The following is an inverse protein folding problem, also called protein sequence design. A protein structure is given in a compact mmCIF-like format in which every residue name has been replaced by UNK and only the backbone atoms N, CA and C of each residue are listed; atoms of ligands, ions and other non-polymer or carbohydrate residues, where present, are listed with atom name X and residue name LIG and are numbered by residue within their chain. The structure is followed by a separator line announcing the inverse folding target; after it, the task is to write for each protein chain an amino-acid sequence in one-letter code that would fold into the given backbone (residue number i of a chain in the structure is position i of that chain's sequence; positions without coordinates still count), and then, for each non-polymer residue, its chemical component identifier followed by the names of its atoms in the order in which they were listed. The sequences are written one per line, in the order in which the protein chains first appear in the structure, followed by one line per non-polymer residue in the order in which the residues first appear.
data_IF_818660078213
#
_entry.id   IF_818660078213
#
_cell.length_a   1.000
_cell.length_b   1.000
_cell.length_c   1.000
_cell.angle_alpha   90.00
_cell.angle_beta   90.00
_cell.angle_gamma   90.00
#
_symmetry.space_group_name_H-M   'P 1'
#
loop_
_entity.id
_entity.type
_entity.pdbx_description
1 polymer ?
#
# COMPACT_ATOMS: atom_id res chain seq x y z
N UNK A 1 24.65 21.36 -1.34
CA UNK A 1 24.98 20.61 -0.81
C UNK A 1 24.36 19.15 -0.87
N UNK A 2 24.97 17.85 -1.94
CA UNK A 2 24.72 16.75 -1.84
C UNK A 2 24.73 15.74 -1.01
N UNK A 3 23.64 15.08 -0.87
CA UNK A 3 23.85 13.80 0.19
C UNK A 3 22.44 13.76 0.80
N UNK A 4 21.64 12.95 1.22
CA UNK A 4 21.48 12.08 1.32
C UNK A 4 20.10 11.02 0.85
N UNK A 5 20.37 10.17 0.33
CA UNK A 5 18.72 9.27 -0.14
C UNK A 5 19.14 8.06 -0.71
N UNK A 6 20.10 7.42 -0.17
CA UNK A 6 20.47 5.87 -0.78
C UNK A 6 20.53 4.69 1.03
N UNK A 7 19.56 5.16 1.45
CA UNK A 7 19.34 3.99 2.58
C UNK A 7 18.14 3.20 2.33
N UNK A 8 17.71 3.48 1.01
CA UNK A 8 15.98 3.06 0.79
C UNK A 8 16.32 1.52 0.24
N UNK A 9 16.53 0.35 0.49
CA UNK A 9 15.95 -1.14 0.06
C UNK A 9 16.70 -2.28 0.73
N UNK A 10 17.17 -1.98 2.02
CA UNK A 10 17.69 -3.21 2.67
C UNK A 10 16.36 -3.73 3.60
N UNK A 11 15.92 -4.98 3.22
CA UNK A 11 15.24 -5.51 3.70
C UNK A 11 15.59 -5.85 5.66
N UNK A 12 15.54 -4.91 6.12
CA UNK A 12 15.61 -4.40 7.75
C UNK A 12 14.41 -4.71 8.59
N UNK A 13 13.52 -4.88 8.34
CA UNK A 13 12.28 -5.16 9.52
C UNK A 13 12.25 -6.54 9.59
N UNK A 14 12.10 -6.95 10.76
CA UNK A 14 11.82 -8.62 11.32
C UNK A 14 10.16 -8.75 11.69
N UNK A 15 9.77 -9.50 11.30
CA UNK A 15 7.79 -9.89 11.41
C UNK A 15 8.46 -11.61 12.42
N UNK A 16 8.55 -11.62 13.76
CA UNK A 16 8.18 -13.01 14.01
C UNK A 16 7.12 -13.59 14.60
N UNK A 17 6.24 -14.48 14.15
CA UNK A 17 5.04 -15.20 14.49
C UNK A 17 5.08 -16.56 15.30
N UNK A 18 4.46 -16.98 15.86
CA UNK A 18 3.92 -18.38 16.48
C UNK A 18 2.76 -18.71 15.73
N UNK A 19 2.94 -19.87 14.93
CA UNK A 19 2.13 -20.80 14.02
C UNK A 19 2.03 -22.64 14.66
N UNK A 20 0.66 -23.13 14.60
CA UNK A 20 0.44 -24.35 15.09
C UNK A 20 1.29 -25.26 13.97
N UNK A 21 1.37 -26.36 14.75
CA UNK A 21 2.05 -27.12 13.10
C UNK A 21 1.08 -27.21 12.33
N UNK A 22 -0.56 -27.33 12.23
CA UNK A 22 -1.39 -27.39 11.35
C UNK A 22 -1.10 -26.21 10.09
N UNK A 23 -0.89 -24.31 10.74
CA UNK A 23 -0.51 -23.72 10.12
C UNK A 23 0.56 -23.46 9.92
N UNK A 24 1.88 -24.09 10.01
CA UNK A 24 2.97 -24.10 9.39
C UNK A 24 3.23 -25.54 7.99
N UNK A 25 2.40 -26.35 8.29
CA UNK A 25 2.29 -27.63 7.07
C UNK A 25 1.75 -26.78 6.19
N UNK A 26 0.42 -25.86 6.62
CA UNK A 26 -0.14 -25.57 5.07
C UNK A 26 0.04 -24.23 4.39
N UNK A 27 0.77 -23.90 5.18
CA UNK A 27 1.74 -22.48 4.71
C UNK A 27 3.00 -23.48 3.97
N UNK A 28 3.85 -24.05 4.56
CA UNK A 28 4.64 -24.95 3.27
C UNK A 28 4.30 -25.50 2.19
N UNK A 29 3.51 -26.13 2.13
CA UNK A 29 2.72 -26.88 1.15
C UNK A 29 2.07 -25.94 -0.21
N UNK A 30 1.46 -25.03 0.18
CA UNK A 30 1.52 -23.81 -0.45
C UNK A 30 1.97 -22.61 -1.12
N UNK A 31 3.07 -22.47 -0.37
CA UNK A 31 4.88 -21.93 -0.92
C UNK A 31 4.97 -23.14 -2.06
N UNK A 32 4.75 -24.52 -1.56
CA UNK A 32 5.39 -25.27 -2.02
C UNK A 32 4.99 -25.24 -3.65
N UNK A 33 3.36 -25.68 -3.30
CA UNK A 33 2.71 -25.51 -4.78
C UNK A 33 2.72 -24.63 -5.58
N UNK A 34 2.94 -23.25 -5.39
CA UNK A 34 3.13 -21.49 -5.82
C UNK A 34 4.75 -21.67 -6.15
N UNK A 35 5.40 -22.91 -5.77
CA UNK A 35 6.89 -22.58 -6.59
C UNK A 35 7.98 -21.59 -6.14
N UNK A 36 6.93 -20.63 -4.71
CA UNK A 36 7.88 -19.71 -3.87
C UNK A 36 8.73 -20.12 -2.77
N UNK A 37 9.80 -19.50 -1.80
CA UNK A 37 10.33 -19.50 -1.21
C UNK A 37 8.98 -19.19 -0.09
N UNK A 38 9.36 -20.01 1.25
CA UNK A 38 8.28 -19.80 2.13
C UNK A 38 8.05 -18.20 2.96
N UNK A 39 9.45 -18.13 2.79
CA UNK A 39 9.64 -15.90 3.07
C UNK A 39 9.06 -15.39 2.06
N UNK A 40 9.07 -15.66 1.08
CA UNK A 40 8.70 -14.33 -0.17
C UNK A 40 7.08 -15.24 -0.52
N UNK A 41 6.54 -16.06 -0.21
CA UNK A 41 4.73 -16.74 -0.14
C UNK A 41 4.18 -15.75 0.83
N UNK A 42 4.78 -15.85 2.15
CA UNK A 42 3.66 -15.06 3.49
C UNK A 42 4.45 -13.91 3.30
N UNK A 43 5.32 -13.06 2.71
CA UNK A 43 5.40 -11.61 2.78
C UNK A 43 4.70 -11.39 1.77
N UNK A 44 4.15 -12.14 0.17
CA UNK A 44 3.78 -11.63 -0.99
C UNK A 44 2.31 -11.35 -0.27
N UNK A 45 1.85 -12.65 0.63
CA UNK A 45 0.29 -13.09 0.71
C UNK A 45 -0.08 -11.67 2.12
N UNK A 46 1.10 -11.43 3.29
CA UNK A 46 0.63 -10.41 3.96
C UNK A 46 1.10 -8.86 3.46
N UNK A 47 1.13 -8.52 2.38
CA UNK A 47 1.44 -7.06 1.81
C UNK A 47 0.02 -7.37 0.95
N UNK A 48 -0.34 -8.08 -0.18
CA UNK A 48 -1.39 -8.35 -1.07
C UNK A 48 -2.68 -7.75 0.39
N UNK A 49 -2.84 -8.81 0.91
CA UNK A 49 -4.12 -8.86 2.02
C UNK A 49 -3.95 -7.35 3.10
N UNK A 50 -2.42 -6.83 3.19
CA UNK A 50 -2.38 -6.01 3.87
C UNK A 50 -2.65 -4.37 3.01
N UNK A 51 -2.85 -4.30 1.15
CA UNK A 51 -2.93 -3.30 1.13
C UNK A 51 -4.30 -3.60 0.01
N UNK A 52 -4.77 -4.66 0.03
CA UNK A 52 -6.41 -5.03 0.08
C UNK A 52 -7.16 -4.20 1.48
N UNK A 53 -6.99 -4.39 2.48
CA UNK A 53 -7.21 -4.04 4.00
C UNK A 53 -7.16 -2.79 4.32
N UNK A 54 -6.19 -1.76 3.57
CA UNK A 54 -6.05 -0.85 3.54
C UNK A 54 -7.19 0.29 2.19
N UNK A 55 -7.04 -0.23 1.31
CA UNK A 55 -7.71 0.10 0.00
C UNK A 55 -9.42 -0.25 0.61
N UNK A 56 -9.61 -0.89 1.06
CA UNK A 56 -10.99 -1.21 1.67
C UNK A 56 -11.44 -0.18 2.68
N UNK A 57 -10.72 0.21 3.17
CA UNK A 57 -10.48 1.28 4.63
C UNK A 57 -11.55 2.56 4.16
N UNK A 58 -12.46 3.16 4.73
CA UNK A 58 -13.59 3.71 4.39
C UNK A 58 -13.79 4.95 5.57
N UNK A 59 -12.86 4.94 6.92
CA UNK A 59 -12.67 5.75 7.52
C UNK A 59 -11.37 6.22 7.71
N UNK A 60 -11.31 7.62 7.53
CA UNK A 60 -9.67 7.61 8.32
C UNK A 60 -9.75 9.19 9.57
N UNK A 61 -9.55 8.22 10.34
CA UNK A 61 -9.47 9.58 11.75
C UNK A 61 -8.30 9.94 12.23
N UNK A 62 -8.42 11.38 12.01
CA UNK A 62 -7.64 12.78 12.10
C UNK A 62 -7.48 12.62 13.28
N UNK A 63 -6.20 13.62 13.79
CA UNK A 63 -6.18 14.16 14.98
C UNK A 63 -6.29 15.78 14.65
N UNK A 64 -6.15 16.62 16.10
CA UNK A 64 -7.12 17.57 15.48
C UNK A 64 -6.20 19.03 14.78
N UNK A 65 -5.04 18.72 15.07
CA UNK A 65 -3.90 19.27 14.07
C UNK A 65 -4.14 18.51 12.55
N UNK A 66 -3.94 17.63 12.00
CA UNK A 66 -4.16 17.28 10.71
C UNK A 66 -5.59 17.32 10.46
N UNK A 67 -6.66 17.71 11.30
CA UNK A 67 -7.98 18.04 11.04
C UNK A 67 -7.62 19.68 10.48
N UNK A 68 -7.62 19.82 11.01
CA UNK A 68 -7.07 21.67 10.61
C UNK A 68 -6.70 22.04 9.63
N UNK A 69 -5.76 21.49 9.14
CA UNK A 69 -4.87 21.51 7.88
C UNK A 69 -5.17 20.97 6.88
N UNK A 70 -6.31 19.98 7.36
CA UNK A 70 -7.54 19.12 6.08
C UNK A 70 -8.28 20.04 5.77
N UNK A 71 -9.04 20.71 7.12
CA UNK A 71 -10.27 21.81 6.89
C UNK A 71 -9.32 22.97 5.75
N UNK A 72 -8.02 23.52 5.98
CA UNK A 72 -7.49 24.51 5.16
C UNK A 72 -7.29 24.53 3.71
N UNK A 73 -6.78 23.19 3.97
CA UNK A 73 -6.72 22.79 2.25
C UNK A 73 -8.47 22.36 1.33
N UNK A 74 -8.76 22.51 2.24
CA UNK A 74 -10.62 21.95 1.50
C UNK A 74 -11.23 23.60 1.13
N UNK A 75 -10.94 24.66 2.22
CA UNK A 75 -11.16 25.96 2.05
C UNK A 75 -10.24 26.51 0.86
N UNK A 76 -9.75 26.37 0.88
CA UNK A 76 -8.67 26.46 -0.69
C UNK A 76 -9.41 26.70 -2.20
N UNK A 77 -9.45 27.81 -3.14
CA UNK A 77 -9.83 27.84 -4.25
C UNK A 77 -9.55 26.93 -4.95
N UNK A 78 -10.28 25.97 -5.32
CA UNK A 78 -10.06 25.40 -7.08
C UNK A 78 -8.77 25.55 -7.64
N UNK A 79 -8.34 25.33 -8.16
CA UNK A 79 -6.66 25.83 -8.95
C UNK A 79 -6.56 24.73 -10.14
N UNK A 80 -6.89 25.12 -11.32
CA UNK A 80 -7.20 24.78 -12.85
C UNK A 80 -5.57 24.11 -12.48
N UNK A 81 -5.35 22.57 -12.80
CA UNK A 81 -4.37 21.82 -13.02
C UNK A 81 -4.37 21.41 -14.53
N UNK A 82 -3.43 22.06 -15.77
CA UNK A 82 -3.59 21.86 -17.22
C UNK A 82 -3.70 20.20 -17.38
N UNK A 83 -2.70 19.48 -16.78
CA UNK A 83 -2.66 17.92 -16.91
C UNK A 83 -4.01 17.36 -16.77
N UNK A 84 -4.65 17.39 -15.33
CA UNK A 84 -5.62 17.07 -14.92
C UNK A 84 -6.88 16.91 -16.03
N UNK A 85 -6.85 18.39 -16.68
CA UNK A 85 -7.57 18.90 -17.86
C UNK A 85 -7.30 18.30 -18.55
N UNK A 86 -6.49 17.63 -19.22
CA UNK A 86 -6.25 16.99 -20.60
C UNK A 86 -6.50 15.50 -19.96
N UNK A 87 -5.75 15.00 -19.15
CA UNK A 87 -6.41 13.68 -18.64
C UNK A 87 -7.81 13.42 -18.71
N UNK A 88 -8.84 14.25 -18.00
CA UNK A 88 -10.28 14.31 -17.66
C UNK A 88 -10.94 14.15 -19.16
N UNK A 89 -10.26 14.99 -20.20
CA UNK A 89 -10.89 14.84 -21.51
C UNK A 89 -10.51 13.51 -22.57
N UNK A 90 -9.18 12.81 -22.24
CA UNK A 90 -8.66 11.42 -22.38
C UNK A 90 -10.24 10.49 -22.50
N UNK A 91 -10.81 9.76 -23.71
CA UNK A 91 -11.36 8.72 -24.01
C UNK A 91 -11.28 7.83 -22.48
N UNK A 92 -11.96 7.01 -22.22
CA UNK A 92 -11.70 6.13 -20.55
C UNK A 92 -11.32 4.99 -21.33
N UNK A 93 -10.16 4.41 -21.12
CA UNK A 93 -9.40 3.63 -21.30
C UNK A 93 -10.53 2.15 -21.81
N UNK A 94 -11.59 2.05 -21.16
CA UNK A 94 -12.60 0.70 -21.47
C UNK A 94 -13.72 1.19 -22.17
N UNK A 95 -13.71 2.60 -23.37
CA UNK A 95 -14.87 2.47 -23.66
C UNK A 95 -14.26 2.20 -25.63
N UNK A 96 -13.67 1.44 -25.43
CA UNK A 96 -13.09 0.71 -27.16
C UNK A 96 -13.47 -0.71 -27.03
#
# INVERSE_FOLDING_TARGET
MTATSETSQRKAARLAMRLSPEQDALIRDAAAVSGQSLTDFVTSAAVARAEHTLADRRIFGLNDLSWKEFAIILDRPAKRIPELAELLNEPAPWDT
#
